data_IF_658717431454
#
_entry.id   IF_658717431454
#
_cell.length_a   1.000
_cell.length_b   1.000
_cell.length_c   1.000
_cell.angle_alpha   90.00
_cell.angle_beta   90.00
_cell.angle_gamma   90.00
#
_symmetry.space_group_name_H-M   'P 1'
#
loop_
_entity.id
_entity.type
_entity.pdbx_description
1 polymer ?
#
# COMPACT_ATOMS: atom_id res chain seq x y z
N UNK A 1 5.15 -20.60 -26.70
CA UNK A 1 5.65 -19.35 -26.23
C UNK A 1 4.10 -18.55 -26.42
N UNK A 2 3.80 -18.26 -25.08
CA UNK A 2 2.54 -17.26 -25.37
C UNK A 2 3.47 -15.86 -25.43
N UNK A 3 2.80 -15.08 -26.67
CA UNK A 3 2.94 -13.22 -26.41
C UNK A 3 2.71 -12.62 -25.23
N UNK A 4 4.06 -12.36 -24.52
CA UNK A 4 3.33 -11.69 -23.21
C UNK A 4 2.91 -9.96 -24.34
N UNK A 5 1.79 -9.55 -23.64
CA UNK A 5 0.98 -8.39 -24.51
C UNK A 5 1.85 -7.53 -22.69
N UNK A 6 2.24 -5.97 -23.47
CA UNK A 6 2.46 -5.22 -22.71
C UNK A 6 1.50 -5.06 -21.78
N UNK A 7 1.50 -4.86 -20.66
CA UNK A 7 0.27 -4.71 -19.13
C UNK A 7 -0.21 -3.08 -19.71
N UNK A 8 -1.75 -3.15 -20.48
CA UNK A 8 -1.93 -1.97 -20.85
C UNK A 8 -2.97 -1.67 -19.51
N UNK A 9 -3.35 -0.30 -19.28
CA UNK A 9 -4.18 0.20 -18.04
C UNK A 9 -5.59 -0.83 -18.39
N UNK A 10 -6.04 -0.73 -19.25
CA UNK A 10 -7.26 -1.06 -19.89
C UNK A 10 -7.34 -2.37 -19.95
N UNK A 11 -6.69 -3.66 -20.28
CA UNK A 11 -6.68 -4.69 -20.00
C UNK A 11 -6.63 -5.04 -18.54
N UNK A 12 -6.19 -4.25 -17.56
CA UNK A 12 -6.58 -4.62 -16.53
C UNK A 12 -7.73 -4.29 -15.76
N UNK A 13 -7.92 -2.68 -16.02
CA UNK A 13 -9.18 -2.34 -15.60
C UNK A 13 -10.30 -3.35 -15.88
N UNK A 14 -10.35 -4.01 -17.29
CA UNK A 14 -11.41 -5.16 -17.61
C UNK A 14 -11.01 -6.20 -16.82
N UNK A 15 -9.89 -6.97 -16.87
CA UNK A 15 -9.92 -7.96 -15.75
C UNK A 15 -9.82 -8.02 -14.51
N UNK A 16 -9.39 -7.20 -13.90
CA UNK A 16 -8.85 -6.76 -12.15
C UNK A 16 -8.73 -8.06 -11.69
N UNK A 17 -7.73 -8.94 -12.36
CA UNK A 17 -6.83 -10.09 -11.94
C UNK A 17 -8.03 -11.46 -11.93
N UNK A 18 -9.26 -11.42 -12.57
CA UNK A 18 -10.47 -12.15 -12.93
C UNK A 18 -9.60 -13.48 -13.57
N UNK A 19 -9.17 -12.81 -14.68
CA UNK A 19 -9.01 -13.33 -16.08
C UNK A 19 -7.96 -13.94 -16.75
N UNK A 20 -7.04 -13.34 -15.97
CA UNK A 20 -5.18 -13.20 -16.37
C UNK A 20 -4.93 -12.78 -17.36
N UNK A 21 -5.99 -11.71 -17.90
CA UNK A 21 -5.82 -11.04 -19.70
C UNK A 21 -4.41 -10.64 -19.77
N UNK A 22 -3.70 -10.30 -18.73
CA UNK A 22 -2.14 -9.83 -18.98
C UNK A 22 -1.05 -11.09 -19.20
N UNK A 23 -1.80 -12.63 -18.93
CA UNK A 23 -0.93 -12.87 -18.99
C UNK A 23 0.57 -13.17 -18.11
N UNK A 24 0.51 -12.39 -16.81
CA UNK A 24 1.51 -12.34 -15.58
C UNK A 24 0.58 -13.24 -14.83
N UNK A 25 1.32 -13.84 -13.93
CA UNK A 25 1.32 -14.97 -13.16
C UNK A 25 2.11 -15.01 -12.05
N UNK A 26 1.94 -14.83 -10.56
CA UNK A 26 0.73 -14.36 -10.34
C UNK A 26 0.40 -12.85 -10.40
N UNK A 27 -0.84 -12.63 -10.52
CA UNK A 27 -1.39 -11.36 -11.05
C UNK A 27 -0.89 -10.11 -9.82
N UNK A 28 0.21 -9.08 -10.02
CA UNK A 28 0.27 -8.33 -8.67
C UNK A 28 -1.24 -7.46 -7.51
N UNK A 29 -2.34 -7.41 -8.31
CA UNK A 29 -3.43 -7.02 -7.58
C UNK A 29 -4.02 -8.13 -6.82
N UNK A 30 -4.07 -9.17 -6.94
CA UNK A 30 -4.13 -10.69 -6.43
C UNK A 30 -3.77 -10.69 -4.85
N UNK A 31 -1.97 -11.15 -5.16
CA UNK A 31 -0.99 -10.84 -4.61
C UNK A 31 -1.15 -10.05 -3.87
N UNK A 32 -1.56 -9.17 -3.88
CA UNK A 32 -1.44 -7.68 -2.96
C UNK A 32 -2.86 -8.23 -1.79
N UNK A 33 -3.88 -8.54 -2.46
CA UNK A 33 -4.85 -8.96 -1.48
C UNK A 33 -4.42 -9.91 -0.52
N UNK A 34 -4.02 -10.78 -0.94
CA UNK A 34 -3.64 -11.79 -0.50
C UNK A 34 -2.66 -11.60 0.73
N UNK A 35 -1.77 -10.60 0.52
CA UNK A 35 -1.17 -10.44 2.07
C UNK A 35 -1.58 -9.32 2.87
N UNK A 36 -2.67 -8.72 2.51
CA UNK A 36 -3.12 -7.80 2.87
C UNK A 36 -4.22 -8.28 4.02
N UNK A 37 -5.12 -9.44 3.26
CA UNK A 37 -6.05 -9.90 3.81
C UNK A 37 -6.33 -10.49 5.15
N UNK A 38 -5.00 -11.37 5.79
CA UNK A 38 -4.64 -11.57 6.85
C UNK A 38 -4.71 -10.46 7.73
N UNK A 39 -3.59 -9.60 7.34
CA UNK A 39 -3.26 -8.64 8.29
C UNK A 39 -4.42 -7.86 8.75
N UNK A 40 -5.25 -7.61 7.80
CA UNK A 40 -6.07 -6.49 8.30
C UNK A 40 -7.66 -7.77 9.29
N UNK A 41 -7.60 -8.62 9.11
CA UNK A 41 -8.00 -9.84 9.91
C UNK A 41 -7.46 -9.76 12.03
N UNK A 42 -6.19 -9.48 11.61
CA UNK A 42 -5.90 -9.54 12.78
C UNK A 42 -5.66 -8.07 13.66
N UNK A 43 -5.47 -7.07 12.89
CA UNK A 43 -5.53 -5.61 13.21
C UNK A 43 -6.04 -5.36 14.10
N UNK A 44 -5.87 -4.94 15.28
CA UNK A 44 -6.89 -4.04 16.32
C UNK A 44 -6.92 -2.48 15.82
N UNK A 45 -7.59 -1.72 16.71
CA UNK A 45 -8.53 -0.89 16.81
C UNK A 45 -7.30 0.09 17.18
N UNK A 46 -6.23 -0.19 17.40
CA UNK A 46 -4.67 0.60 17.77
C UNK A 46 -3.65 -0.46 17.94
N UNK A 47 -2.29 -0.20 16.95
CA UNK A 47 -1.54 -0.30 16.56
C UNK A 47 -0.24 0.26 16.61
N UNK A 48 1.23 0.53 16.88
CA UNK A 48 2.27 1.02 17.15
C UNK A 48 3.04 0.28 16.22
N UNK A 49 3.62 1.67 15.69
CA UNK A 49 5.23 1.16 14.76
C UNK A 49 5.43 2.04 14.13
N UNK A 50 7.21 1.96 13.46
CA UNK A 50 7.81 3.39 12.82
C UNK A 50 7.31 3.15 11.62
N UNK A 51 6.92 4.77 11.28
CA UNK A 51 6.12 4.70 9.90
C UNK A 51 6.87 5.30 9.01
N UNK A 52 7.27 5.17 7.90
CA UNK A 52 7.99 5.29 6.95
C UNK A 52 7.30 6.49 5.91
N UNK A 53 6.62 6.50 5.52
CA UNK A 53 6.04 7.61 4.74
C UNK A 53 4.19 7.97 5.43
N UNK A 54 3.82 9.02 4.62
CA UNK A 54 2.11 9.30 5.20
C UNK A 54 1.73 9.17 3.79
N UNK A 55 0.19 8.77 3.50
CA UNK A 55 -0.73 7.99 2.36
C UNK A 55 -1.20 8.93 2.13
N UNK A 56 -1.82 10.23 0.96
CA UNK A 56 -2.65 10.87 0.79
C UNK A 56 -3.12 10.64 -0.29
N UNK A 57 -4.24 9.86 0.08
CA UNK A 57 -5.88 9.47 -0.79
C UNK A 57 -6.40 10.56 -1.74
N UNK A 58 -6.87 9.90 -3.26
CA UNK A 58 -7.46 11.07 -3.87
C UNK A 58 -9.45 11.35 -3.85
N UNK A 59 -9.68 10.59 -3.09
CA UNK A 59 -11.10 9.94 -2.63
C UNK A 59 -11.63 11.54 -2.05
N UNK A 60 -12.96 11.98 -1.78
CA UNK A 60 -13.50 13.06 -1.50
C UNK A 60 -13.09 14.12 -1.21
N UNK A 61 -11.55 14.75 -1.89
CA UNK A 61 -11.44 16.13 -2.37
C UNK A 61 -12.49 17.21 -2.34
N UNK A 62 -12.28 17.97 -1.53
CA UNK A 62 -11.02 18.29 -0.99
C UNK A 62 -11.06 17.82 0.85
N UNK A 63 -11.89 17.38 1.15
CA UNK A 63 -11.64 16.60 2.46
C UNK A 63 -11.31 14.57 2.18
N UNK A 64 -10.21 14.64 1.87
CA UNK A 64 -9.29 13.61 1.77
C UNK A 64 -8.74 12.53 2.82
N UNK A 65 -8.60 11.33 2.54
CA UNK A 65 -8.12 10.42 3.37
C UNK A 65 -6.98 10.41 3.53
N UNK A 66 -5.79 11.12 4.72
CA UNK A 66 -4.53 10.67 5.33
C UNK A 66 -4.46 10.12 6.34
N UNK A 67 -3.12 9.22 6.22
CA UNK A 67 -2.48 8.94 7.34
C UNK A 67 -1.37 8.34 7.32
N UNK A 68 -0.45 8.01 8.14
CA UNK A 68 1.15 7.32 8.25
C UNK A 68 0.92 5.67 7.51
N UNK A 69 2.09 5.38 6.62
CA UNK A 69 2.18 3.87 6.53
C UNK A 69 3.13 3.52 7.55
N UNK A 70 2.26 2.58 8.12
CA UNK A 70 2.85 2.23 9.72
C UNK A 70 3.75 0.51 9.11
N UNK A 71 4.33 0.44 9.62
CA UNK A 71 5.24 -1.21 9.69
C UNK A 71 4.87 -1.99 10.84
N UNK A 72 4.10 -2.91 10.49
CA UNK A 72 3.96 -3.74 11.96
C UNK A 72 5.68 -4.67 12.08
N UNK A 73 6.61 -4.73 11.38
CA UNK A 73 7.71 -5.07 11.72
C UNK A 73 8.69 -4.23 11.63
N UNK A 74 8.98 -3.65 12.75
CA UNK A 74 10.18 -2.25 13.04
C UNK A 74 11.37 -1.99 12.12
N UNK A 75 11.96 -3.75 12.35
CA UNK A 75 13.42 -3.49 11.67
C UNK A 75 13.47 -3.53 10.49
N UNK A 76 12.19 -3.97 9.62
CA UNK A 76 12.28 -4.15 7.97
C UNK A 76 11.38 -2.87 7.74
N UNK A 77 11.30 -1.75 8.23
CA UNK A 77 10.29 -0.87 8.15
C UNK A 77 10.86 0.16 7.03
N UNK A 78 12.09 0.18 7.02
CA UNK A 78 12.89 1.47 6.30
C UNK A 78 13.04 1.18 4.73
N UNK A 79 13.44 -0.20 4.73
CA UNK A 79 13.25 -1.06 3.56
C UNK A 79 11.96 -1.06 2.95
N UNK A 80 10.83 -1.30 3.75
CA UNK A 80 9.23 -1.64 3.03
C UNK A 80 9.17 -0.22 2.35
N UNK A 81 9.28 0.63 2.29
CA UNK A 81 9.07 2.39 1.84
C UNK A 81 10.41 3.07 1.20
N UNK A 82 11.02 1.91 0.78
CA UNK A 82 12.67 2.88 -0.21
C UNK A 82 12.60 2.34 -1.48
N UNK A 83 12.10 3.30 -2.21
CA UNK A 83 12.34 2.35 -3.41
C UNK A 83 13.60 2.32 -4.43
N UNK A 84 14.60 3.23 -3.58
CA UNK A 84 16.24 3.10 -3.87
C UNK A 84 16.98 1.93 -3.56
N UNK A 85 16.01 1.16 -2.44
CA UNK A 85 17.03 -0.08 -1.98
C UNK A 85 16.21 -1.37 -2.75
N UNK A 86 15.34 -1.10 -3.16
CA UNK A 86 14.18 -2.35 -4.50
C UNK A 86 15.14 -2.44 -5.48
N UNK A 87 16.06 -2.14 -6.10
CA UNK A 87 16.74 -2.22 -7.18
C UNK A 87 17.56 -3.89 -6.87
N UNK A 88 17.14 -4.79 -8.19
CA UNK A 88 17.61 -6.29 -7.94
C UNK A 88 16.70 -7.02 -6.79
N UNK A 89 15.60 -6.21 -6.35
CA UNK A 89 14.61 -7.48 -5.87
C UNK A 89 13.80 -7.82 -6.68
N UNK A 90 13.39 -9.39 -6.45
CA UNK A 90 11.92 -9.68 -7.70
C UNK A 90 10.59 -9.04 -7.12
N UNK A 91 9.86 -8.45 -8.31
CA UNK A 91 8.91 -7.90 -8.15
C UNK A 91 7.85 -8.51 -7.00
N UNK A 92 7.69 -9.67 -7.05
CA UNK A 92 6.95 -10.06 -5.69
C UNK A 92 7.55 -9.68 -4.59
N UNK A 93 9.05 -9.49 -4.30
CA UNK A 93 9.12 -9.65 -2.80
C UNK A 93 9.04 -7.49 -2.56
N UNK A 94 8.90 -6.90 -3.63
CA UNK A 94 8.43 -5.23 -4.13
C UNK A 94 7.13 -4.95 -3.52
N UNK A 95 6.33 -6.31 -3.70
CA UNK A 95 4.73 -5.91 -3.85
C UNK A 95 4.63 -6.49 -2.32
N UNK A 96 5.43 -7.67 -1.73
CA UNK A 96 5.12 -7.98 -0.13
C UNK A 96 5.38 -6.99 0.64
N UNK A 97 6.61 -6.05 0.29
CA UNK A 97 7.42 -5.47 0.92
C UNK A 97 6.43 -4.20 1.22
N UNK A 98 5.66 -3.74 0.55
CA UNK A 98 4.78 -2.26 0.28
C UNK A 98 3.55 -2.79 0.79
N UNK A 99 2.89 -4.16 0.33
CA UNK A 99 1.76 -4.40 1.05
C UNK A 99 1.86 -4.91 2.23
N UNK A 100 2.72 -4.95 2.88
CA UNK A 100 3.23 -5.23 4.19
C UNK A 100 3.20 -3.63 5.28
N UNK A 101 3.04 -2.43 4.71
CA UNK A 101 2.82 -1.78 5.46
C UNK A 101 0.87 -1.35 5.30
N UNK A 102 0.45 -1.32 6.77
CA UNK A 102 -0.60 -0.65 7.01
C UNK A 102 -0.70 0.58 7.57
N UNK A 103 -1.91 0.85 6.75
CA UNK A 103 -2.25 2.41 6.52
C UNK A 103 -3.50 2.71 7.68
N UNK A 104 -3.41 3.74 8.24
CA UNK A 104 -4.47 4.71 9.12
C UNK A 104 -5.20 5.96 8.46
N UNK A 105 -6.35 5.57 8.57
CA UNK A 105 -7.29 6.70 7.52
C UNK A 105 -7.93 7.76 8.80
N UNK A 106 -7.17 9.04 8.25
CA UNK A 106 -8.22 9.93 9.07
C UNK A 106 -8.38 10.82 7.51
N UNK A 107 -10.19 11.40 7.70
CA UNK A 107 -10.41 12.51 6.47
C UNK A 107 -10.02 13.65 7.01
N UNK A 108 -9.45 14.62 6.79
CA UNK A 108 -8.85 15.49 6.48
C UNK A 108 -8.94 17.02 5.37
N UNK A 109 -9.55 17.52 5.66
CA UNK A 109 -9.60 19.14 4.83
C UNK A 109 -8.79 19.91 3.99
N UNK A 110 -8.28 20.16 3.02
CA UNK A 110 -6.92 20.77 2.73
C UNK A 110 -7.23 21.91 2.77
N UNK A 111 -8.60 22.85 2.95
CA UNK A 111 -8.78 24.30 2.93
C UNK A 111 -8.42 24.85 4.31
N UNK A 112 -8.49 24.03 5.13
CA UNK A 112 -8.24 24.62 6.65
C UNK A 112 -6.93 24.72 7.31
N UNK A 113 -6.76 25.72 8.36
CA UNK A 113 -6.07 25.47 8.99
C UNK A 113 -6.08 24.36 9.89
N UNK A 114 -4.99 23.39 10.07
CA UNK A 114 -5.47 21.86 10.82
C UNK A 114 -3.87 21.91 11.45
N UNK A 115 -3.99 21.78 12.83
CA UNK A 115 -2.94 21.50 13.74
C UNK A 115 -2.52 19.42 13.32
N UNK A 116 -2.13 19.60 12.33
CA UNK A 116 -1.44 18.06 12.64
C UNK A 116 -0.66 17.92 13.96
N UNK A 117 -0.87 17.86 15.18
CA UNK A 117 -0.35 17.69 16.30
C UNK A 117 -0.23 16.16 16.55
N UNK A 118 0.82 15.03 16.27
CA UNK A 118 1.09 13.81 17.17
C UNK A 118 0.82 14.40 18.05
N UNK A 119 0.23 13.75 19.28
CA UNK A 119 0.44 13.38 20.52
C UNK A 119 1.34 12.22 20.85
N UNK A 120 2.77 12.44 21.16
CA UNK A 120 3.87 12.38 21.70
C UNK A 120 2.93 11.25 22.35
N UNK A 121 3.01 10.02 23.20
CA UNK A 121 2.33 9.20 24.18
C UNK A 121 4.22 9.79 25.26
N UNK A 122 3.23 10.55 26.21
CA UNK A 122 4.26 10.20 27.18
C UNK A 122 4.82 9.44 28.21
#
# INVERSE_FOLDING_TARGET
MQKMRPMSKELCLICKGGRALCGVSPCPLLQKISIQAPIKEKLSEDFFGPSPSIFVGHQGYPNVFVGPMTSLDPESASLQDNPAQWYGSNIDEIIRMRSLLVRSKRRQGIGGRTSIRSRSPQ
#
